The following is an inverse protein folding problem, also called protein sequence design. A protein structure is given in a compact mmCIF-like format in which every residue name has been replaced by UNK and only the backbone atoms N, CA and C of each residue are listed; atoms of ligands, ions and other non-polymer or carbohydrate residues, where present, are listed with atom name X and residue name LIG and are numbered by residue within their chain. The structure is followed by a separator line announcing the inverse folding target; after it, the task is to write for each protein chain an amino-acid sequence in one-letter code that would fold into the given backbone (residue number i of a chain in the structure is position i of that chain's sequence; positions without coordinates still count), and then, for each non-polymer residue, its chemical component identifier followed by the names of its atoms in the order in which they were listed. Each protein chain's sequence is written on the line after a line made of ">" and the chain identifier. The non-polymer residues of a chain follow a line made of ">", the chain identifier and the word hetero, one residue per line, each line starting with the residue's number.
data_IF_286474275648
#
_entry.id   IF_286474275648
#
_cell.length_a   1.000
_cell.length_b   1.000
_cell.length_c   1.000
_cell.angle_alpha   90.00
_cell.angle_beta   90.00
_cell.angle_gamma   90.00
#
_symmetry.space_group_name_H-M   'P 1'
#
loop_
_entity.id
_entity.type
_entity.pdbx_description
1 polymer ?
#
# COMPACT_ATOMS: atom_id res chain seq x y z
N UNK A 1 16.72 -5.05 3.72
CA UNK A 1 18.08 -4.75 3.87
C UNK A 1 18.94 -5.11 2.71
N UNK A 2 18.44 -5.79 2.01
CA UNK A 2 19.50 -6.17 0.33
C UNK A 2 19.22 -5.01 -0.29
N UNK A 3 18.98 -4.14 -0.36
CA UNK A 3 18.94 -3.23 -1.21
C UNK A 3 19.28 -2.12 -1.05
N UNK A 4 19.72 -1.98 0.15
CA UNK A 4 20.49 -0.64 0.66
C UNK A 4 22.14 -0.24 0.06
N UNK A 5 22.49 -0.92 -0.41
CA UNK A 5 23.65 -0.59 -0.86
C UNK A 5 23.63 -0.21 -2.19
N UNK A 6 22.42 -0.68 -3.05
CA UNK A 6 22.11 -0.29 -4.19
C UNK A 6 21.60 1.35 -3.98
N UNK A 7 20.63 1.17 -3.25
CA UNK A 7 19.28 2.45 -2.99
C UNK A 7 20.87 3.49 -2.28
N UNK A 8 21.37 3.30 -1.76
CA UNK A 8 22.43 4.80 -1.45
C UNK A 8 21.87 5.24 -0.05
N UNK A 9 22.11 6.51 0.10
CA UNK A 9 21.35 7.38 0.79
C UNK A 9 20.36 8.52 -0.22
N UNK A 10 19.82 7.61 -0.93
CA UNK A 10 18.47 8.39 -1.84
C UNK A 10 16.82 8.13 -1.25
N UNK A 11 16.00 8.66 -1.12
CA UNK A 11 14.78 7.97 -1.24
C UNK A 11 14.45 7.78 -2.39
N UNK A 12 13.75 6.39 -2.26
CA UNK A 12 13.37 5.08 -3.17
C UNK A 12 11.79 4.85 -3.14
N UNK A 13 11.11 4.40 -4.04
CA UNK A 13 10.00 3.69 -3.99
C UNK A 13 10.38 2.17 -3.82
N UNK A 14 8.70 1.77 -2.63
CA UNK A 14 8.79 0.26 -2.73
C UNK A 14 7.66 -0.02 -3.26
N UNK A 15 7.60 -1.53 -3.80
CA UNK A 15 5.69 -1.79 -5.22
C UNK A 15 6.08 -3.34 -4.73
N UNK A 16 5.30 -3.61 -3.77
CA UNK A 16 4.82 -4.74 -3.36
C UNK A 16 3.92 -5.53 -4.88
N UNK A 17 4.70 -6.62 -5.60
CA UNK A 17 4.41 -6.89 -6.44
C UNK A 17 2.26 -7.49 -6.60
N UNK A 18 2.57 -8.41 -5.28
CA UNK A 18 0.71 -8.63 -5.29
C UNK A 18 -0.15 -7.58 -4.92
N UNK A 19 0.19 -6.46 -4.99
CA UNK A 19 -0.78 -5.13 -5.20
C UNK A 19 -0.52 -4.49 -6.72
N UNK A 20 -1.58 -4.70 -7.09
CA UNK A 20 -2.01 -3.69 -8.50
C UNK A 20 -3.14 -3.05 -8.35
N UNK A 21 -2.79 -1.04 -8.38
CA UNK A 21 -3.60 -0.38 -8.63
C UNK A 21 -3.74 0.29 -9.57
N UNK A 22 -5.15 0.23 -10.23
CA UNK A 22 -5.52 1.03 -11.35
C UNK A 22 -5.71 1.88 -11.26
N UNK A 23 -4.92 3.20 -11.75
CA UNK A 23 -5.39 5.10 -11.19
C UNK A 23 -4.67 5.56 -12.63
N UNK A 24 -4.95 6.53 -12.64
CA UNK A 24 -4.83 7.72 -13.37
C UNK A 24 -4.85 9.31 -12.99
N UNK A 25 -4.01 9.64 -12.34
CA UNK A 25 -2.12 9.32 -12.59
C UNK A 25 -2.17 7.73 -11.64
N UNK A 26 -0.70 7.31 -12.42
CA UNK A 26 -1.14 6.18 -11.54
C UNK A 26 -0.39 6.36 -9.90
N UNK A 27 -0.57 5.23 -9.05
CA UNK A 27 -0.24 6.15 -7.41
C UNK A 27 0.75 6.24 -6.87
N UNK A 28 1.86 5.64 -7.83
CA UNK A 28 2.79 6.36 -7.21
C UNK A 28 3.54 7.47 -8.01
N UNK A 29 3.06 7.98 -9.24
CA UNK A 29 3.12 9.31 -9.73
C UNK A 29 1.77 10.11 -8.55
N UNK A 30 1.16 9.64 -7.99
CA UNK A 30 0.26 10.51 -6.82
C UNK A 30 1.36 10.85 -5.73
N UNK A 31 1.95 9.79 -5.34
CA UNK A 31 2.76 9.83 -4.08
C UNK A 31 3.74 11.11 -4.10
N UNK A 32 4.56 10.45 -5.39
CA UNK A 32 5.59 11.70 -6.07
C UNK A 32 5.35 12.84 -5.69
N UNK A 33 3.67 13.81 -5.80
CA UNK A 33 3.32 14.86 -5.73
C UNK A 33 3.71 15.26 -3.83
N UNK A 34 2.87 14.31 -3.21
CA UNK A 34 3.34 14.46 -1.48
C UNK A 34 5.25 14.57 -1.06
N UNK A 35 5.42 13.73 -1.59
CA UNK A 35 6.92 13.49 -1.58
C UNK A 35 7.62 14.82 -1.80
N UNK A 36 7.32 15.47 -3.15
CA UNK A 36 8.19 16.50 -3.52
C UNK A 36 7.80 18.03 -2.10
N UNK A 37 7.05 17.95 -1.63
CA UNK A 37 5.76 18.95 -1.13
C UNK A 37 6.84 18.70 0.64
N UNK A 38 6.98 17.64 0.55
CA UNK A 38 7.21 17.22 1.86
C UNK A 38 8.48 16.69 2.38
N UNK A 39 9.11 16.33 1.12
CA UNK A 39 10.75 15.86 1.40
C UNK A 39 10.74 14.61 2.35
N UNK A 40 9.77 14.01 2.92
CA UNK A 40 9.45 12.90 3.70
C UNK A 40 8.89 11.74 3.32
N UNK A 41 9.25 10.36 3.87
CA UNK A 41 8.42 8.99 3.74
C UNK A 41 6.87 9.28 3.51
N UNK A 42 6.02 8.37 2.24
CA UNK A 42 5.15 8.87 2.04
C UNK A 42 4.39 7.31 1.69
N UNK A 43 3.49 6.64 2.48
CA UNK A 43 2.65 5.71 3.06
C UNK A 43 1.71 6.02 1.81
N UNK A 44 1.12 4.82 0.88
CA UNK A 44 -0.24 4.81 0.10
C UNK A 44 -0.99 4.00 1.03
N UNK A 45 -2.20 4.48 1.33
CA UNK A 45 -3.28 3.82 1.77
C UNK A 45 -4.27 3.86 1.06
N UNK A 46 -5.35 3.17 1.57
CA UNK A 46 -6.64 3.16 1.32
C UNK A 46 -7.66 2.36 2.57
N UNK A 47 -8.92 2.74 2.37
CA UNK A 47 -10.05 2.02 3.20
C UNK A 47 -9.93 0.70 3.03
N UNK A 48 -10.27 -0.01 4.00
CA UNK A 48 -10.29 -1.44 3.60
C UNK A 48 -11.77 -1.86 4.66
N UNK A 49 -12.73 -2.71 4.33
CA UNK A 49 -13.22 -3.19 5.54
C UNK A 49 -12.78 -3.52 6.88
N UNK A 50 -14.04 -3.34 8.25
CA UNK A 50 -12.91 -3.36 9.62
C UNK A 50 -12.54 -4.95 9.59
N UNK A 51 -13.37 -5.83 8.80
CA UNK A 51 -13.40 -7.34 9.36
C UNK A 51 -11.89 -7.60 8.17
N UNK A 52 -11.33 -6.98 7.70
CA UNK A 52 -9.96 -6.74 7.10
C UNK A 52 -8.84 -6.59 7.48
N UNK A 53 -8.74 -5.78 8.65
CA UNK A 53 -7.71 -4.85 9.26
C UNK A 53 -6.61 -5.93 9.71
N UNK A 54 -7.17 -7.08 10.37
CA UNK A 54 -6.08 -7.85 10.70
C UNK A 54 -4.95 -8.46 9.21
N UNK A 55 -4.86 -7.96 8.08
CA UNK A 55 -4.53 -8.45 7.37
C UNK A 55 -3.42 -7.66 6.80
N UNK A 56 -3.55 -6.17 7.24
CA UNK A 56 -3.11 -5.33 7.20
C UNK A 56 -1.46 -4.33 7.83
N UNK A 57 -0.79 -3.52 7.56
CA UNK A 57 -0.46 -2.46 8.40
C UNK A 57 -1.33 -1.18 8.35
N UNK A 58 -2.05 -1.12 9.39
CA UNK A 58 -3.61 0.06 9.64
C UNK A 58 -2.53 1.28 10.36
N UNK A 59 -2.55 2.36 9.52
CA UNK A 59 -2.31 3.59 10.00
C UNK A 59 -3.33 4.40 10.88
N UNK A 60 -2.96 5.00 11.60
CA UNK A 60 -3.59 6.15 12.47
C UNK A 60 -3.36 7.47 11.66
N UNK A 61 -3.95 8.80 11.66
CA UNK A 61 -3.94 9.95 11.30
C UNK A 61 -3.61 10.91 12.53
N UNK A 62 -3.08 11.94 12.59
CA UNK A 62 -3.11 12.74 13.48
C UNK A 62 -4.21 13.85 13.25
N UNK A 63 -4.17 14.11 11.83
CA UNK A 63 -5.60 15.15 11.34
C UNK A 63 -5.94 14.94 10.28
N UNK A 64 -6.99 14.38 10.18
CA UNK A 64 -7.59 14.34 8.78
C UNK A 64 -7.92 15.58 7.88
N UNK A 65 -8.29 16.66 8.27
CA UNK A 65 -8.35 17.37 7.48
C UNK A 65 -7.39 18.44 7.45
N UNK A 66 -6.33 18.05 7.55
CA UNK A 66 -4.89 18.75 6.79
C UNK A 66 -4.61 18.00 5.38
N UNK A 67 -3.96 19.05 4.71
CA UNK A 67 -3.74 18.80 3.14
C UNK A 67 -2.68 17.59 2.91
N UNK A 68 -1.70 17.45 4.05
CA UNK A 68 -0.97 16.04 4.10
C UNK A 68 -1.32 15.64 5.38
N UNK A 69 -1.84 14.48 5.43
CA UNK A 69 -2.00 13.44 6.36
C UNK A 69 -0.80 12.70 7.14
N UNK A 70 -0.68 13.78 7.85
CA UNK A 70 1.02 13.16 8.83
C UNK A 70 0.22 11.73 9.60
N UNK A 71 0.94 10.80 9.26
CA UNK A 71 0.97 9.53 10.40
C UNK A 71 1.00 9.68 11.30
N UNK A 72 0.42 9.02 12.51
CA UNK A 72 0.85 9.33 14.19
C UNK A 72 1.01 7.81 14.48
N UNK A 73 0.52 6.86 14.06
CA UNK A 73 0.93 5.43 14.52
C UNK A 73 0.80 4.32 13.08
N UNK A 74 1.48 3.42 13.10
CA UNK A 74 1.45 1.92 11.75
C UNK A 74 1.20 0.73 12.86
N UNK A 75 0.11 -0.07 12.44
CA UNK A 75 0.26 -1.56 13.91
C UNK A 75 0.14 -2.51 12.54
N UNK A 76 1.07 -3.51 12.75
CA UNK A 76 0.83 -4.63 11.55
C UNK A 76 0.28 -5.51 12.08
N UNK A 77 -0.92 -6.13 11.19
CA UNK A 77 -2.21 -6.99 11.28
C UNK A 77 -2.69 -6.64 12.88
N UNK A 78 -3.08 -5.67 13.20
CA UNK A 78 -3.81 -5.80 14.58
C UNK A 78 -5.19 -6.20 14.84
N UNK A 79 -5.21 -6.92 15.79
CA UNK A 79 -7.15 -7.68 15.96
C UNK A 79 -7.76 -6.34 15.72
N UNK A 80 -9.06 -6.68 15.26
CA UNK A 80 -9.98 -5.72 14.65
C UNK A 80 -10.38 -4.65 15.99
N UNK A 81 -10.50 -5.18 17.44
CA UNK A 81 -10.82 -4.27 18.57
C UNK A 81 -9.50 -3.70 18.74
N UNK A 82 -8.66 -3.13 18.24
CA UNK A 82 -7.04 -2.67 18.59
C UNK A 82 -6.55 -2.17 17.44
N UNK A 83 -7.13 -2.11 16.11
CA UNK A 83 -7.58 -1.48 14.89
C UNK A 83 -7.80 0.07 14.99
N UNK A 84 -6.45 0.63 14.66
CA UNK A 84 -6.66 2.28 15.45
C UNK A 84 -7.09 3.05 14.34
N UNK A 85 -7.54 2.66 13.18
CA UNK A 85 -8.43 3.48 12.13
C UNK A 85 -8.92 1.36 11.19
N UNK A 86 -9.32 1.90 9.76
CA UNK A 86 -9.88 1.21 8.54
C UNK A 86 -8.81 1.49 7.90
N UNK A 87 -7.53 2.30 7.89
CA UNK A 87 -6.87 2.78 6.37
C UNK A 87 -5.73 1.64 6.77
N UNK A 88 -5.31 1.12 5.85
CA UNK A 88 -4.26 -0.03 5.38
C UNK A 88 -3.41 0.49 4.65
N UNK A 89 -2.26 0.61 5.11
CA UNK A 89 -0.94 0.44 3.98
C UNK A 89 -1.15 -0.49 2.68
N UNK A 90 -0.98 0.11 1.52
CA UNK A 90 -1.41 -0.88 0.27
C UNK A 90 -0.16 -1.04 -0.59
N UNK A 91 1.05 -1.70 -0.08
CA UNK A 91 2.16 -1.84 -0.85
C UNK A 91 2.81 -1.22 -1.87
N UNK A 92 2.58 0.36 -1.42
CA UNK A 92 2.98 1.44 -1.92
C UNK A 92 3.92 2.44 -1.00
N UNK A 93 4.63 2.48 -1.03
CA UNK A 93 5.79 3.22 -0.63
C UNK A 93 6.90 4.17 -0.48
N UNK A 94 6.92 5.41 -0.48
CA UNK A 94 8.17 6.27 -0.76
C UNK A 94 8.57 6.84 0.58
N UNK A 95 10.51 5.82 0.72
CA UNK A 95 11.02 5.93 1.81
C UNK A 95 12.07 6.44 2.01
N UNK A 96 12.88 7.21 2.93
CA UNK A 96 13.85 7.88 2.58
C UNK A 96 14.83 6.30 3.68
N UNK A 97 16.15 7.21 3.01
CA UNK A 97 17.29 5.88 3.89
C UNK A 97 17.27 5.39 4.88
N UNK A 98 16.49 6.19 5.85
CA UNK A 98 16.25 6.06 7.39
C UNK A 98 16.10 4.91 7.92
N UNK A 99 15.05 3.94 6.92
CA UNK A 99 14.49 3.23 7.00
C UNK A 99 15.51 1.79 7.54
N UNK A 100 16.46 1.75 6.77
CA UNK A 100 17.43 1.15 6.68
C UNK A 100 18.18 0.53 8.05
N UNK A 101 18.40 1.68 8.54
CA UNK A 101 18.86 1.69 9.91
C UNK A 101 17.94 1.06 10.83
N UNK A 102 16.58 1.52 11.13
CA UNK A 102 15.62 1.26 11.77
C UNK A 102 15.36 -0.26 11.25
N UNK A 103 15.81 -1.13 10.05
CA UNK A 103 15.42 -2.05 9.75
C UNK A 103 16.48 -3.20 10.18
N UNK A 104 18.03 -2.30 10.44
CA UNK A 104 18.66 -3.21 10.86
C UNK A 104 18.71 -4.00 12.77
N UNK A 105 17.64 -2.44 13.53
CA UNK A 105 17.65 -2.57 14.80
C UNK A 105 16.22 -3.26 14.89
N UNK A 106 15.13 -3.77 13.95
CA UNK A 106 14.09 -4.37 14.13
C UNK A 106 13.86 -6.34 14.60
N UNK A 107 13.66 -6.15 15.45
CA UNK A 107 13.28 -7.55 16.17
C UNK A 107 12.27 -7.86 14.83
N UNK A 108 11.91 -9.48 15.20
CA UNK A 108 11.11 -10.46 14.32
C UNK A 108 9.80 -10.14 15.21
N UNK A 109 8.95 -9.75 14.05
CA UNK A 109 7.57 -9.65 14.92
C UNK A 109 7.15 -10.30 14.44
N UNK A 110 5.39 -10.17 14.10
CA UNK A 110 4.00 -11.07 13.78
C UNK A 110 4.66 -12.21 12.70
N UNK A 111 4.28 -13.39 12.44
CA UNK A 111 5.21 -14.51 12.17
C UNK A 111 6.37 -14.84 12.07
N UNK A 112 7.07 -14.24 13.03
CA UNK A 112 8.10 -14.48 13.29
C UNK A 112 9.12 -13.70 12.07
N UNK A 113 8.64 -13.27 11.17
CA UNK A 113 9.51 -12.29 10.10
C UNK A 113 9.97 -10.73 10.68
N UNK A 114 10.77 -9.74 10.41
CA UNK A 114 11.36 -8.60 9.99
C UNK A 114 10.09 -7.88 9.27
N UNK A 115 9.14 -7.15 10.39
CA UNK A 115 8.60 -6.77 9.48
C UNK A 115 8.40 -4.57 8.80
N UNK A 116 7.86 -4.84 7.95
CA UNK A 116 8.75 -3.55 7.44
C UNK A 116 7.53 -2.11 8.42
N UNK A 117 6.51 -2.68 8.16
CA UNK A 117 5.42 -1.92 9.04
C UNK A 117 6.43 -1.73 10.72
N UNK A 118 6.44 -2.48 11.51
CA UNK A 118 7.50 -2.49 12.36
C UNK A 118 8.81 -1.65 12.26
N UNK A 119 9.73 -1.62 11.29
CA UNK A 119 10.62 -0.34 11.37
C UNK A 119 10.09 0.96 10.26
N UNK A 120 9.04 0.70 10.06
CA UNK A 120 7.98 2.36 9.70
C UNK A 120 7.86 3.00 10.95
N UNK A 121 7.23 2.32 11.82
CA UNK A 121 6.87 2.45 13.42
C UNK A 121 8.05 3.34 14.34
N UNK A 122 9.20 3.04 13.90
CA UNK A 122 10.61 3.41 14.42
C UNK A 122 10.91 4.36 13.58
N UNK A 123 10.29 4.55 12.57
CA UNK A 123 10.87 5.65 11.56
C UNK A 123 10.06 6.87 12.07
N UNK A 124 8.83 6.66 12.63
CA UNK A 124 8.30 7.64 13.37
C UNK A 124 8.69 8.49 14.57
N UNK A 125 9.48 7.85 15.11
CA UNK A 125 10.16 8.87 16.79
C UNK A 125 11.26 9.48 16.14
N UNK A 126 11.63 9.68 15.24
CA UNK A 126 12.17 10.43 14.09
C UNK A 126 12.53 11.59 13.31
N UNK A 127 11.19 11.56 12.45
CA UNK A 127 11.14 12.25 11.13
C UNK A 127 9.31 12.07 10.74
N UNK A 128 9.17 13.05 10.77
CA UNK A 128 7.30 12.67 10.14
C UNK A 128 7.38 11.99 8.76
N UNK A 129 6.37 10.89 8.80
CA UNK A 129 5.93 10.29 7.82
C UNK A 129 4.57 10.47 7.76
N UNK A 130 4.47 10.73 6.03
CA UNK A 130 2.94 11.13 5.00
C UNK A 130 2.06 9.95 4.37
N UNK A 131 0.47 9.94 4.88
CA UNK A 131 -0.01 8.83 4.11
C UNK A 131 -0.71 9.88 2.86
N UNK A 132 -0.76 8.90 1.96
CA UNK A 132 -1.55 9.37 0.50
C UNK A 132 -2.22 8.29 0.56
N UNK A 133 -4.10 8.81 0.93
CA UNK A 133 -5.16 8.20 -0.01
C UNK A 133 -5.08 7.77 -1.30
N UNK A 134 -4.84 6.66 -1.68
CA UNK A 134 -4.69 6.55 -3.66
C UNK A 134 -6.31 6.33 -4.05
N UNK A 135 -6.45 7.68 -4.93
CA UNK A 135 -7.19 7.27 -5.91
C UNK A 135 -6.85 6.66 -7.05
N UNK A 136 -7.63 5.22 -6.96
CA UNK A 136 -7.77 4.76 -7.67
C UNK A 136 -8.72 2.98 -7.68
N UNK A 137 -8.68 2.36 -8.11
CA UNK A 137 -9.04 0.97 -8.19
C UNK A 137 -7.71 -0.07 -7.16
N UNK A 138 -7.44 -0.42 -6.13
CA UNK A 138 -7.14 -1.71 -5.53
C UNK A 138 -7.76 -2.96 -6.04
N UNK A 139 -6.38 -3.56 -6.88
CA UNK A 139 -6.37 -5.14 -6.27
C UNK A 139 -5.54 -5.92 -5.99
N UNK A 140 -5.94 -6.38 -4.47
CA UNK A 140 -4.82 -7.80 -3.76
C UNK A 140 -4.74 -8.82 -4.55
N UNK A 141 -3.58 -8.74 -5.00
CA UNK A 141 -3.11 -10.16 -5.91
C UNK A 141 -2.72 -11.23 -5.54
N UNK A 142 -2.28 -11.09 -4.05
CA UNK A 142 -2.13 -12.05 -2.92
C UNK A 142 -2.99 -13.39 -2.59
N UNK A 143 -4.80 -12.46 -2.99
CA UNK A 143 -6.02 -13.93 -2.78
C UNK A 143 -6.06 -14.50 -4.51
N UNK A 144 -6.80 -15.12 -4.27
CA UNK A 144 -6.95 -16.03 -5.70
C UNK A 144 -8.03 -15.03 -6.26
N UNK A 145 -8.95 -14.32 -5.65
CA UNK A 145 -10.32 -13.56 -5.94
C UNK A 145 -9.75 -12.74 -6.40
N UNK A 146 -9.34 -12.05 -5.53
CA UNK A 146 -8.60 -10.63 -6.48
C UNK A 146 -7.48 -10.61 -7.63
N UNK A 147 -7.04 -11.99 -7.70
CA UNK A 147 -6.02 -12.17 -8.75
C UNK A 147 -7.28 -12.34 -10.43
N UNK A 148 -8.19 -13.12 -9.80
CA UNK A 148 -9.00 -12.78 -10.82
C UNK A 148 -9.56 -11.80 -11.49
N UNK A 149 -10.18 -10.48 -10.13
CA UNK A 149 -10.73 -9.53 -10.66
C UNK A 149 -9.92 -8.67 -11.37
N UNK A 150 -8.65 -8.74 -10.89
CA UNK A 150 -7.25 -7.59 -11.28
C UNK A 150 -7.26 -8.07 -12.91
N UNK A 151 -7.19 -9.99 -13.58
CA UNK A 151 -7.34 -10.16 -14.42
C UNK A 151 -8.50 -9.73 -15.49
N UNK A 152 -9.78 -9.93 -14.91
CA UNK A 152 -11.04 -9.40 -15.71
C UNK A 152 -10.35 -7.63 -15.91
N UNK A 153 -10.84 -7.53 -14.59
CA UNK A 153 -10.60 -5.57 -14.66
C UNK A 153 -9.00 -5.25 -16.10
N UNK A 154 -8.34 -5.97 -15.85
CA UNK A 154 -7.57 -5.53 -16.85
C UNK A 154 -7.45 -5.93 -18.21
N UNK A 155 -7.83 -6.59 -18.42
CA UNK A 155 -8.73 -7.71 -19.57
C UNK A 155 -9.53 -6.99 -19.89
N UNK A 156 -10.46 -6.49 -19.83
CA UNK A 156 -11.52 -5.56 -20.15
C UNK A 156 -11.45 -4.38 -20.93
N UNK A 157 -10.39 -3.76 -20.25
CA UNK A 157 -9.51 -2.42 -20.65
C UNK A 157 -8.73 -3.02 -21.72
N UNK A 158 -8.28 -4.08 -22.10
CA UNK A 158 -7.20 -4.04 -22.86
C UNK A 158 -7.59 -4.00 -24.79
N UNK A 159 -6.57 -3.35 -25.10
CA UNK A 159 -6.95 -2.69 -26.78
C UNK A 159 -7.53 -4.32 -27.40
N UNK A 160 -6.58 -4.82 -27.16
CA UNK A 160 -6.88 -6.03 -28.37
C UNK A 160 -8.33 -7.49 -27.86
N UNK A 161 -8.04 -7.34 -26.65
CA UNK A 161 -9.04 -8.43 -26.03
C UNK A 161 -9.78 -7.64 -25.35
N UNK A 162 -10.41 -6.68 -25.14
CA UNK A 162 -11.52 -6.41 -24.11
C UNK A 162 -12.80 -6.37 -24.81
N UNK A 163 -13.25 -6.52 -25.80
CA UNK A 163 -14.31 -6.58 -26.61
C UNK A 163 -14.80 -8.08 -26.21
N UNK A 164 -13.57 -8.83 -27.00
CA UNK A 164 -14.52 -10.03 -26.52
C UNK A 164 -14.03 -10.94 -25.21
N UNK A 165 -13.72 -10.41 -24.31
CA UNK A 165 -13.24 -10.45 -23.08
C UNK A 165 -15.10 -10.37 -22.48
N UNK A 166 -15.44 -9.15 -22.53
CA UNK A 166 -16.72 -8.91 -22.77
C UNK A 166 -18.10 -9.66 -23.03
N UNK A 167 -17.72 -9.74 -24.32
CA UNK A 167 -18.93 -10.85 -24.57
C UNK A 167 -18.71 -11.99 -24.23
N UNK A 168 -17.25 -12.93 -24.10
CA UNK A 168 -17.45 -14.04 -23.58
C UNK A 168 -18.22 -14.02 -21.35
N UNK A 169 -17.83 -12.96 -21.30
CA UNK A 169 -18.53 -13.14 -19.91
C UNK A 169 -20.07 -12.97 -19.60
N UNK A 170 -20.08 -12.02 -20.80
CA UNK A 170 -22.22 -12.30 -21.09
C UNK A 170 -22.72 -13.74 -21.43
N UNK A 171 -22.00 -14.25 -21.88
CA UNK A 171 -22.48 -15.90 -22.54
C UNK A 171 -22.48 -16.42 -21.20
N UNK A 172 -21.13 -16.71 -19.99
CA UNK A 172 -21.42 -17.22 -19.23
C UNK A 172 -22.30 -16.76 -18.09
N UNK A 173 -22.84 -15.68 -18.22
CA UNK A 173 -24.17 -15.42 -17.10
C UNK A 173 -24.80 -15.82 -17.71
N UNK A 174 -25.24 -16.10 -18.36
CA UNK A 174 -26.53 -16.69 -18.83
C UNK A 174 -26.56 -17.93 -18.68
N UNK A 175 -25.18 -18.75 -18.28
CA UNK A 175 -25.38 -20.26 -17.59
C UNK A 175 -24.98 -20.45 -16.31
N UNK A 176 -25.13 -19.57 -15.76
CA UNK A 176 -25.26 -19.46 -13.83
C UNK A 176 -27.05 -19.19 -14.15
#
# INVERSE_FOLDING_TARGET
>A
LTASSVVGNEAFAVILADELIDAKPGALAQMVEVYNQTESSVLGVSEVNPEDVSSYGIVKLTDESLKFKKIEAIVEKPNKENAPSNLAAVGRYILTPRIFNELRNTKRGVGGEIQLTDAISEVLHYEAIFAHIIDGKRYDCGSKLGYLEATIGYGLKHPEIGEQLRDYLKQLQLEL
#
